data_IF_940204885317
#
_entry.id   IF_940204885317
#
_cell.length_a   1.000
_cell.length_b   1.000
_cell.length_c   1.000
_cell.angle_alpha   90.00
_cell.angle_beta   90.00
_cell.angle_gamma   90.00
#
_symmetry.space_group_name_H-M   'P 1'
#
loop_
_entity.id
_entity.type
_entity.pdbx_description
1 polymer ?
#
# COMPACT_ATOMS: atom_id res chain seq x y z
N UNK A 1 7.14 -1.15 -7.80
CA UNK A 1 6.34 -1.19 -7.77
C UNK A 1 6.03 -0.94 -5.94
N UNK A 2 5.11 -0.20 -5.22
CA UNK A 2 5.09 0.17 -3.97
C UNK A 2 3.41 -0.48 -3.73
N UNK A 3 3.56 -1.68 -2.69
CA UNK A 3 2.22 -2.46 -2.30
C UNK A 3 1.88 -1.63 -1.30
N UNK A 4 0.32 -0.95 -1.45
CA UNK A 4 -0.71 -0.87 -0.19
C UNK A 4 -1.54 -1.63 0.45
N UNK A 5 -1.52 -1.31 1.74
CA UNK A 5 -2.32 -2.26 2.58
C UNK A 5 -3.67 -2.80 2.27
N UNK A 6 -4.29 -1.59 1.57
CA UNK A 6 -5.58 -2.41 0.61
C UNK A 6 -5.21 -3.30 -0.21
N UNK A 7 -4.14 -3.11 -1.09
CA UNK A 7 -3.93 -4.27 -2.30
C UNK A 7 -4.04 -5.63 -1.04
N UNK A 8 -2.61 -5.46 -0.02
CA UNK A 8 -2.33 -6.98 0.32
C UNK A 8 -3.52 -7.72 0.82
N UNK A 9 -4.33 -6.97 2.02
CA UNK A 9 -5.50 -7.24 2.47
C UNK A 9 -6.56 -7.72 1.17
N UNK A 10 -7.07 -7.36 -0.04
CA UNK A 10 -7.65 -7.52 -0.80
C UNK A 10 -7.53 -9.09 -1.02
N UNK A 11 -6.17 -9.46 -1.25
CA UNK A 11 -5.06 -10.42 -1.64
C UNK A 11 -5.69 -11.63 -0.78
N UNK A 12 -5.32 -11.20 0.26
CA UNK A 12 -5.41 -12.12 1.72
C UNK A 12 -6.73 -12.87 2.24
N UNK A 13 -7.37 -11.64 1.76
CA UNK A 13 -9.41 -11.81 2.08
C UNK A 13 -9.62 -12.80 0.61
N UNK A 14 -9.24 -12.07 -0.55
CA UNK A 14 -9.93 -13.06 -1.43
C UNK A 14 -11.16 -12.20 -1.59
N UNK A 15 -10.95 -11.08 -1.91
CA UNK A 15 -11.57 -10.11 -1.94
C UNK A 15 -12.20 -10.02 -3.98
N UNK A 16 -13.24 -9.62 -3.99
CA UNK A 16 -13.22 -9.35 -5.76
C UNK A 16 -11.99 -8.83 -6.46
N UNK A 17 -11.92 -9.32 -7.52
CA UNK A 17 -10.55 -8.41 -8.45
C UNK A 17 -9.16 -8.30 -7.68
N UNK A 18 -9.21 -9.70 -6.57
CA UNK A 18 -8.04 -10.10 -6.09
C UNK A 18 -6.75 -10.89 -7.08
N UNK A 19 -7.46 -11.73 -8.06
CA UNK A 19 -6.88 -12.19 -8.89
C UNK A 19 -5.59 -11.29 -9.99
N UNK A 20 -6.92 -9.84 -10.36
CA UNK A 20 -5.72 -9.04 -11.14
C UNK A 20 -4.82 -8.08 -10.53
N UNK A 21 -4.64 -8.37 -9.19
CA UNK A 21 -4.01 -7.78 -8.40
C UNK A 21 -2.70 -8.43 -8.33
N UNK A 22 -2.65 -9.69 -8.12
CA UNK A 22 -1.94 -10.80 -7.66
C UNK A 22 -1.03 -10.63 -9.11
N UNK A 23 -1.35 -10.85 -10.30
CA UNK A 23 -1.19 -10.90 -11.80
C UNK A 23 -0.11 -9.53 -11.59
N UNK A 24 -0.31 -8.66 -11.74
CA UNK A 24 0.00 -7.24 -11.47
C UNK A 24 1.11 -7.05 -10.80
N UNK A 25 1.19 -7.47 -9.39
CA UNK A 25 2.64 -7.73 -8.88
C UNK A 25 3.18 -8.67 -9.34
N UNK A 26 3.01 -9.75 -9.44
CA UNK A 26 3.98 -10.66 -10.18
C UNK A 26 4.58 -10.45 -11.43
N UNK A 27 4.34 -9.42 -11.93
CA UNK A 27 4.67 -8.43 -13.58
C UNK A 27 5.74 -7.62 -13.04
N UNK A 28 5.38 -6.76 -11.77
CA UNK A 28 6.27 -6.02 -11.49
C UNK A 28 7.54 -6.25 -10.68
N UNK A 29 8.67 -5.18 -11.18
CA UNK A 29 10.00 -5.35 -10.52
C UNK A 29 10.54 -4.27 -10.58
N UNK A 30 10.87 -3.85 -9.10
CA UNK A 30 11.13 -4.50 -7.95
C UNK A 30 9.78 -4.28 -6.96
N UNK A 31 9.60 -5.23 -6.07
CA UNK A 31 8.28 -5.03 -5.14
C UNK A 31 8.77 -4.69 -3.82
N UNK A 32 8.03 -3.35 -3.36
CA UNK A 32 8.37 -2.65 -2.23
C UNK A 32 7.43 -2.44 -1.12
N UNK A 33 7.07 -2.81 0.14
CA UNK A 33 6.39 -2.28 1.05
C UNK A 33 7.16 -1.27 2.16
N UNK A 34 6.49 -0.24 2.51
CA UNK A 34 7.01 0.33 3.95
C UNK A 34 7.31 -0.05 4.99
N UNK A 35 7.73 -0.12 5.74
CA UNK A 35 7.60 -1.26 7.25
C UNK A 35 6.23 -0.60 7.84
N UNK A 36 5.72 0.67 7.48
CA UNK A 36 4.30 1.02 8.81
C UNK A 36 2.93 0.78 8.06
N UNK A 37 3.76 0.49 6.71
CA UNK A 37 2.02 -0.01 5.66
C UNK A 37 2.10 -1.51 6.15
N UNK A 38 3.46 -2.45 6.32
CA UNK A 38 3.62 -3.61 6.93
C UNK A 38 2.67 -3.61 7.94
N UNK A 39 3.06 -2.99 8.79
CA UNK A 39 2.55 -2.76 10.29
C UNK A 39 1.16 -2.46 9.92
N UNK A 40 0.87 -1.64 9.45
CA UNK A 40 -1.07 -1.65 9.20
C UNK A 40 -1.73 -2.82 8.83
N UNK A 41 -1.07 -3.41 7.99
CA UNK A 41 -2.02 -4.59 7.06
C UNK A 41 -1.47 -5.83 7.92
N UNK A 42 -0.28 -5.93 8.81
CA UNK A 42 -0.50 -7.00 10.34
C UNK A 42 -1.82 -7.01 11.20
N UNK A 43 -1.82 -5.59 11.82
CA UNK A 43 -2.83 -5.11 12.52
C UNK A 43 -4.28 -5.33 12.07
N UNK A 44 -4.72 -4.60 10.96
CA UNK A 44 -5.71 -5.06 10.23
C UNK A 44 -5.56 -6.96 10.55
N UNK A 45 -5.12 -7.25 9.39
CA UNK A 45 -5.51 -8.68 9.33
C UNK A 45 -5.65 -9.10 10.86
N UNK A 46 -4.79 -9.29 11.95
CA UNK A 46 -4.74 -9.71 13.43
C UNK A 46 -5.92 -9.26 13.79
N UNK A 47 -6.55 -7.76 13.87
CA UNK A 47 -7.79 -7.32 14.06
C UNK A 47 -9.29 -8.37 13.39
N UNK A 48 -8.88 -8.40 12.39
CA UNK A 48 -10.53 -9.06 10.90
C UNK A 48 -10.51 -10.93 11.45
N UNK A 49 -8.71 -11.39 11.66
CA UNK A 49 -8.77 -12.83 11.31
C UNK A 49 -8.17 -13.38 12.95
N UNK A 50 -7.55 -13.10 13.69
CA UNK A 50 -7.28 -13.31 15.09
C UNK A 50 -5.57 -13.19 14.09
N UNK A 51 -4.33 -13.02 15.89
CA UNK A 51 -3.32 -12.44 15.36
C UNK A 51 -2.05 -13.56 15.11
N UNK A 52 -2.65 -14.51 15.58
CA UNK A 52 -2.17 -16.02 15.23
C UNK A 52 -1.99 -16.33 13.89
N UNK A 53 -3.01 -15.48 12.62
CA UNK A 53 -2.78 -15.71 11.39
C UNK A 53 -2.24 -14.43 10.88
N UNK A 54 -1.55 -13.66 11.42
CA UNK A 54 -0.35 -12.84 10.66
C UNK A 54 0.49 -13.21 9.73
N UNK A 55 1.06 -14.27 10.60
CA UNK A 55 2.22 -15.14 9.70
C UNK A 55 1.55 -15.20 7.81
N UNK A 56 0.34 -15.86 7.62
CA UNK A 56 -0.27 -15.14 6.22
C UNK A 56 0.23 -14.18 5.45
N UNK A 57 -0.10 -12.99 5.88
CA UNK A 57 0.84 -11.46 5.39
C UNK A 57 2.42 -11.85 4.70
N UNK A 58 2.82 -12.05 6.16
CA UNK A 58 4.71 -12.36 6.16
C UNK A 58 4.58 -13.31 4.54
N UNK A 59 3.97 -14.42 5.34
CA UNK A 59 3.90 -15.36 3.78
C UNK A 59 3.99 -14.99 2.24
N UNK A 60 3.06 -14.45 2.41
CA UNK A 60 2.54 -13.85 1.13
C UNK A 60 3.79 -12.63 0.43
N UNK A 61 4.31 -11.67 1.74
CA UNK A 61 5.07 -10.59 1.01
C UNK A 61 6.31 -11.31 0.73
N UNK A 62 7.13 -12.90 1.62
CA UNK A 62 7.80 -13.86 0.96
C UNK A 62 7.61 -14.45 -0.40
N UNK A 63 6.41 -14.80 -0.93
CA UNK A 63 6.09 -15.42 -1.63
C UNK A 63 6.07 -14.40 -3.17
N UNK A 64 5.83 -13.29 -2.79
CA UNK A 64 5.88 -12.02 -3.43
C UNK A 64 7.35 -11.81 -3.70
N UNK A 65 8.64 -11.93 -3.16
CA UNK A 65 9.49 -11.56 -2.73
C UNK A 65 10.10 -9.94 -3.17
N UNK A 66 8.78 -9.54 -2.00
CA UNK A 66 8.57 -8.02 -1.53
C UNK A 66 9.82 -7.54 -0.85
N UNK A 67 10.30 -6.43 -0.91
CA UNK A 67 11.26 -5.65 0.14
C UNK A 67 10.35 -4.88 0.97
N UNK A 68 10.72 -5.17 2.25
CA UNK A 68 10.28 -4.17 3.13
C UNK A 68 10.84 -2.97 3.47
N UNK A 69 10.70 -1.89 3.44
CA UNK A 69 11.59 -0.65 3.08
C UNK A 69 11.83 0.34 4.38
N UNK A 70 12.73 0.42 4.94
CA UNK A 70 12.95 1.50 6.35
C UNK A 70 12.15 2.67 5.91
N UNK A 71 11.00 3.01 6.86
CA UNK A 71 10.65 4.60 6.87
C UNK A 71 11.23 5.56 7.51
N UNK A 72 11.62 6.18 6.46
CA UNK A 72 13.08 7.42 7.18
C UNK A 72 12.09 8.60 7.40
N UNK A 73 12.85 9.86 7.32
CA UNK A 73 12.53 11.28 7.25
C UNK A 73 11.91 12.00 6.28
N UNK A 74 13.03 11.17 5.20
CA UNK A 74 12.23 11.78 3.85
C UNK A 74 10.78 11.09 3.55
N UNK A 75 10.51 9.87 3.73
CA UNK A 75 9.09 9.47 3.63
C UNK A 75 8.06 10.70 4.45
N UNK A 76 8.81 10.37 5.94
CA UNK A 76 7.44 11.24 6.46
C UNK A 76 7.61 12.40 6.22
N UNK A 77 8.62 13.59 5.65
CA UNK A 77 8.31 14.72 4.90
C UNK A 77 7.37 15.07 3.50
N UNK A 78 7.37 13.51 3.15
CA UNK A 78 6.69 13.45 1.84
C UNK A 78 5.24 13.17 2.40
N UNK A 79 5.41 12.38 3.26
CA UNK A 79 3.63 11.83 3.81
C UNK A 79 2.75 13.23 4.44
N UNK A 80 3.41 14.00 5.11
CA UNK A 80 2.88 15.66 5.63
C UNK A 80 2.25 16.11 4.14
N UNK A 81 3.68 16.45 3.37
CA UNK A 81 3.05 17.00 2.15
C UNK A 81 1.46 16.73 1.59
N UNK A 82 2.01 14.61 1.08
CA UNK A 82 0.85 14.38 0.60
C UNK A 82 -0.45 14.68 1.42
N UNK A 83 -0.68 14.70 2.74
CA UNK A 83 -1.62 15.10 3.55
C UNK A 83 -2.63 16.10 3.22
N UNK A 84 -1.40 17.47 3.13
CA UNK A 84 -1.79 18.38 3.14
C UNK A 84 -2.26 18.79 1.70
N UNK A 85 -2.18 18.07 0.51
CA UNK A 85 -2.48 18.34 -0.96
C UNK A 85 -3.55 17.58 -1.10
N UNK A 86 -4.03 16.30 -0.42
CA UNK A 86 -4.79 15.37 -1.06
C UNK A 86 -5.59 14.37 0.68
N UNK A 87 -5.28 15.15 1.44
CA UNK A 87 -6.39 14.30 2.57
C UNK A 87 -7.50 14.42 3.05
N UNK A 88 -8.08 13.97 3.66
CA UNK A 88 -9.31 13.53 3.99
C UNK A 88 -10.28 14.87 4.52
N UNK A 89 -10.76 15.85 4.08
CA UNK A 89 -11.39 16.74 4.76
C UNK A 89 -10.58 18.04 3.64
N UNK A 90 -10.01 17.58 3.18
CA UNK A 90 -9.31 18.60 2.25
C UNK A 90 -9.20 18.76 0.85
N UNK A 91 -9.47 17.31 0.67
CA UNK A 91 -9.27 16.88 -1.10
C UNK A 91 -10.20 16.14 -1.19
N UNK A 92 -10.99 16.04 -2.33
CA UNK A 92 -11.24 14.80 -2.94
C UNK A 92 -10.85 13.68 -3.02
N UNK A 93 -9.78 13.70 -3.08
CA UNK A 93 -8.89 12.04 -2.40
C UNK A 93 -9.17 11.22 -1.27
N UNK A 94 -9.27 11.82 -0.54
CA UNK A 94 -9.74 11.88 1.16
C UNK A 94 -8.51 10.78 1.30
N UNK A 95 -7.10 11.04 1.39
CA UNK A 95 -6.04 10.30 2.32
C UNK A 95 -6.53 10.19 3.62
N UNK A 96 -5.77 9.32 4.11
CA UNK A 96 -5.90 9.34 5.42
C UNK A 96 -4.39 8.52 6.13
N UNK A 97 -3.54 8.77 7.39
CA UNK A 97 -2.87 8.26 7.81
C UNK A 97 -1.82 7.26 6.79
N UNK A 98 -2.61 6.10 6.96
CA UNK A 98 -2.10 5.23 6.13
C UNK A 98 -1.75 5.20 4.58
N UNK A 99 -2.81 5.52 3.87
CA UNK A 99 -2.63 5.99 3.03
C UNK A 99 -1.43 6.96 1.83
N UNK A 100 -1.11 7.62 3.36
CA UNK A 100 0.44 8.83 3.24
C UNK A 100 1.59 8.15 2.87
N UNK A 101 1.72 6.90 4.31
CA UNK A 101 2.57 6.40 3.93
C UNK A 101 3.09 5.65 2.29
N UNK A 102 2.32 4.87 2.63
CA UNK A 102 1.97 3.99 0.70
C UNK A 102 2.63 5.17 0.27
N UNK A 103 1.51 6.26 0.01
CA UNK A 103 1.95 7.15 -1.22
C UNK A 103 3.39 8.03 -1.16
N UNK A 104 3.92 8.35 -0.06
CA UNK A 104 5.09 8.65 0.74
C UNK A 104 6.28 8.09 -0.14
N UNK A 105 6.01 6.44 0.42
CA UNK A 105 7.23 5.43 -0.44
C UNK A 105 7.06 5.61 -1.83
N UNK A 106 5.96 5.46 -2.67
CA UNK A 106 5.66 5.44 -3.76
C UNK A 106 6.54 6.99 -4.64
N UNK A 107 6.20 8.10 -4.04
CA UNK A 107 6.94 9.04 -4.32
C UNK A 107 8.11 9.22 -4.17
N UNK A 108 9.22 8.87 -3.18
CA UNK A 108 10.47 8.58 -2.63
C UNK A 108 11.21 7.78 -3.86
N UNK A 109 10.73 6.86 -3.53
CA UNK A 109 11.14 5.66 -4.07
C UNK A 109 10.89 5.80 -6.00
N UNK A 110 10.42 6.53 -6.63
CA UNK A 110 9.73 6.66 -7.78
C UNK A 110 9.18 5.41 -8.68
N UNK A 111 8.06 4.98 -7.57
CA UNK A 111 8.01 3.85 -7.81
C UNK A 111 6.48 3.81 -8.02
N UNK A 112 5.57 3.43 -9.09
CA UNK A 112 4.31 2.73 -8.79
C UNK A 112 3.12 2.18 -8.16
N UNK A 113 2.71 3.00 -7.68
CA UNK A 113 1.59 2.53 -6.62
C UNK A 113 0.57 1.41 -7.08
N UNK A 114 0.58 0.57 -6.17
CA UNK A 114 -0.49 -0.87 -6.35
C UNK A 114 -1.63 -0.28 -4.61
N UNK A 115 -3.06 -0.05 -5.17
CA UNK A 115 -3.94 -0.35 -4.02
C UNK A 115 -5.05 -1.02 -4.41
N UNK A 116 -5.99 -1.01 -3.77
CA UNK A 116 -7.40 -1.38 -4.26
C UNK A 116 -8.82 -0.08 -3.78
N UNK A 117 -9.48 0.41 -4.67
CA UNK A 117 -10.20 1.35 -4.41
C UNK A 117 -10.30 2.36 -5.19
N UNK A 118 -10.45 3.39 -4.59
CA UNK A 118 -10.06 5.06 -5.71
C UNK A 118 -9.55 6.23 -4.39
N UNK A 119 -8.95 5.42 -3.63
CA UNK A 119 -8.39 6.25 -2.25
C UNK A 119 -6.97 7.29 -3.48
N UNK A 120 -6.38 6.54 -4.50
CA UNK A 120 -5.48 7.36 -4.68
C UNK A 120 -5.79 8.12 -6.37
N UNK A 121 -6.94 7.52 -6.64
CA UNK A 121 -7.13 8.07 -8.42
C UNK A 121 -7.51 9.21 -8.37
N UNK A 122 -7.41 9.92 -7.10
CA UNK A 122 -7.25 11.60 -7.56
C UNK A 122 -5.55 12.13 -7.03
N UNK A 123 -4.71 11.48 -7.12
CA UNK A 123 -3.41 11.87 -6.76
C UNK A 123 -2.57 12.11 -8.23
N UNK A 124 -1.88 12.82 -7.91
CA UNK A 124 -0.63 12.56 -8.58
C UNK A 124 0.14 11.25 -8.93
N UNK A 125 -0.18 10.08 -8.50
CA UNK A 125 0.11 8.89 -8.20
C UNK A 125 -0.77 8.06 -9.27
N UNK A 126 -1.85 8.56 -9.58
CA UNK A 126 -2.91 7.87 -9.86
C UNK A 126 -2.83 6.79 -11.70
N UNK A 127 -1.94 5.95 -11.44
CA UNK A 127 -2.01 5.14 -12.59
C UNK A 127 -2.89 3.83 -12.81
N UNK A 128 -3.38 3.63 -13.48
CA UNK A 128 -4.30 2.79 -14.17
C UNK A 128 -3.40 1.77 -15.52
N UNK A 129 -2.90 0.58 -15.42
CA UNK A 129 -2.69 0.07 -16.84
C UNK A 129 -3.96 0.18 -17.92
N UNK A 130 -3.26 0.51 -18.98
CA UNK A 130 -4.20 0.39 -20.07
C UNK A 130 -4.62 -0.69 -20.71
#
# INVERSE_FOLDING_TARGET
MVLDTSALLAILFREEGYEDLLEEIRRAHPRKVAAPTLAEAGIVLGARLGFERVYLLLALLSELQAEVIPFGEAHAREAISAYRRYGRGRHPAGLNFGDCLSYALAKVEGEPLLYKGEDFDRTDLAWKPS
#
